data_IF_809193641653
#
_entry.id   IF_809193641653
#
_cell.length_a   1.000
_cell.length_b   1.000
_cell.length_c   1.000
_cell.angle_alpha   90.00
_cell.angle_beta   90.00
_cell.angle_gamma   90.00
#
_symmetry.space_group_name_H-M   'P 1'
#
loop_
_entity.id
_entity.type
_entity.pdbx_description
1 polymer ?
#
# COMPACT_ATOMS: atom_id res chain seq x y z
N UNK A 1 5.74 -5.08 23.56
CA UNK A 1 5.15 -6.17 24.51
C UNK A 1 6.42 -5.95 25.87
N UNK A 2 7.58 -5.53 26.26
CA UNK A 2 8.63 -5.59 27.24
C UNK A 2 8.23 -3.98 27.80
N UNK A 3 7.68 -3.28 27.47
CA UNK A 3 6.86 -2.33 27.95
C UNK A 3 5.54 -2.12 28.85
N UNK A 4 4.79 -3.16 28.60
CA UNK A 4 3.40 -3.71 28.59
C UNK A 4 3.29 -5.42 28.19
N UNK A 5 3.93 -6.17 30.07
CA UNK A 5 3.71 -7.69 30.20
C UNK A 5 2.78 -7.95 30.27
N UNK A 6 1.64 -7.26 31.09
CA UNK A 6 -0.12 -7.87 31.12
C UNK A 6 -0.46 -7.92 30.20
N UNK A 7 -0.36 -7.75 28.92
CA UNK A 7 -0.64 -7.24 27.41
C UNK A 7 -0.98 -8.18 26.58
N UNK A 8 -1.74 -9.17 26.24
CA UNK A 8 -2.32 -9.89 25.28
C UNK A 8 -2.34 -9.40 23.80
N UNK A 9 -1.51 -10.39 22.93
CA UNK A 9 -2.16 -9.30 21.89
C UNK A 9 -2.27 -11.23 20.76
N UNK A 10 -3.08 -11.45 20.13
CA UNK A 10 -3.61 -12.08 18.86
C UNK A 10 -3.79 -11.48 17.61
N UNK A 11 -2.67 -11.86 16.81
CA UNK A 11 -2.53 -11.03 15.48
C UNK A 11 -3.19 -11.75 14.54
N UNK A 12 -4.34 -11.72 14.12
CA UNK A 12 -4.80 -12.65 12.64
C UNK A 12 -4.02 -11.93 11.53
N UNK A 13 -4.02 -12.57 10.92
CA UNK A 13 -3.01 -12.31 9.19
C UNK A 13 -3.68 -13.06 8.03
N UNK A 14 -4.49 -11.84 7.36
CA UNK A 14 -5.11 -12.14 6.36
C UNK A 14 -5.74 -11.26 5.40
N UNK A 15 -5.78 -11.24 4.33
CA UNK A 15 -6.27 -10.15 3.53
C UNK A 15 -7.92 -10.30 3.27
N UNK A 16 -8.62 -11.25 3.33
CA UNK A 16 -9.74 -10.88 3.25
C UNK A 16 -10.46 -9.80 4.39
N UNK A 17 -11.50 -9.96 4.10
CA UNK A 17 -12.88 -9.18 4.52
C UNK A 17 -13.73 -9.85 5.02
N UNK A 18 -13.13 -10.05 6.66
CA UNK A 18 -14.08 -10.44 7.47
C UNK A 18 -14.78 -9.95 8.22
N UNK A 19 -16.12 -10.46 9.15
CA UNK A 19 -16.91 -9.87 10.10
C UNK A 19 -15.69 -9.40 11.26
N UNK A 20 -15.50 -8.41 11.61
CA UNK A 20 -14.32 -8.29 12.93
C UNK A 20 -15.20 -8.24 13.82
N UNK A 21 -16.64 -8.11 13.88
CA UNK A 21 -17.46 -8.46 15.37
C UNK A 21 -17.53 -9.85 15.55
N UNK A 22 -18.13 -10.67 14.71
CA UNK A 22 -18.16 -12.11 14.82
C UNK A 22 -16.82 -13.00 15.03
N UNK A 23 -16.03 -12.49 14.54
CA UNK A 23 -14.22 -12.86 14.91
C UNK A 23 -13.88 -12.30 16.41
N UNK A 24 -14.33 -11.57 16.95
CA UNK A 24 -14.07 -11.13 18.10
C UNK A 24 -12.86 -10.21 17.97
N UNK A 25 -12.52 -9.59 16.89
CA UNK A 25 -11.76 -8.43 16.43
C UNK A 25 -11.68 -7.13 16.92
N UNK A 26 -10.57 -6.34 17.93
CA UNK A 26 -10.71 -5.28 18.59
C UNK A 26 -10.25 -3.98 17.60
N UNK A 27 -9.58 -4.18 16.80
CA UNK A 27 -8.97 -3.52 15.54
C UNK A 27 -8.80 -4.38 14.19
N UNK A 28 -8.93 -3.89 13.27
CA UNK A 28 -8.71 -4.42 12.24
C UNK A 28 -7.43 -3.41 11.27
N UNK A 29 -6.24 -3.53 10.91
CA UNK A 29 -5.48 -2.94 9.84
C UNK A 29 -5.95 -3.19 8.27
N UNK A 30 -6.15 -2.08 7.56
CA UNK A 30 -6.98 -2.17 6.39
C UNK A 30 -6.23 -1.12 5.73
N UNK A 31 -5.52 -1.55 4.43
CA UNK A 31 -4.89 -1.11 3.32
C UNK A 31 -6.29 -0.78 2.60
N UNK A 32 -6.02 0.44 1.88
CA UNK A 32 -6.77 1.17 0.82
C UNK A 32 -8.32 1.62 1.27
N UNK A 33 -9.42 1.91 -0.05
CA UNK A 33 -10.64 2.85 0.74
C UNK A 33 -11.12 1.47 1.19
N UNK A 34 -11.97 2.01 2.09
CA UNK A 34 -12.90 1.45 3.52
C UNK A 34 -14.35 1.69 2.64
N UNK A 35 -15.25 0.48 2.23
CA UNK A 35 -16.41 0.36 1.92
C UNK A 35 -17.29 1.17 3.16
N UNK A 36 -18.05 1.93 2.70
CA UNK A 36 -19.23 2.41 3.33
C UNK A 36 -19.81 1.77 4.60
N UNK A 37 -18.52 1.40 6.08
CA UNK A 37 -19.14 0.99 6.95
C UNK A 37 -19.36 2.17 8.03
N UNK A 38 -20.45 1.63 8.78
CA UNK A 38 -20.77 2.58 10.01
C UNK A 38 -19.96 2.54 11.18
N UNK A 39 -18.47 1.47 10.63
CA UNK A 39 -17.09 1.04 11.84
C UNK A 39 -15.98 2.90 12.24
N UNK A 40 -16.03 3.02 12.94
CA UNK A 40 -15.08 4.26 13.38
C UNK A 40 -13.44 3.96 12.52
N UNK A 41 -13.34 4.75 11.82
CA UNK A 41 -11.89 4.88 11.39
C UNK A 41 -11.07 5.75 11.76
N UNK A 42 -9.78 5.25 12.10
CA UNK A 42 -8.72 6.15 12.48
C UNK A 42 -7.34 6.06 11.12
N UNK A 43 -7.00 6.84 10.35
CA UNK A 43 -5.86 6.70 9.35
C UNK A 43 -4.40 6.70 10.20
N UNK A 44 -3.55 5.83 10.07
CA UNK A 44 -2.60 5.66 10.58
C UNK A 44 -1.20 6.13 9.84
N UNK A 45 -1.57 6.18 8.35
CA UNK A 45 -0.04 6.39 7.45
C UNK A 45 -1.05 6.53 5.99
N UNK A 46 -0.11 6.89 4.89
CA UNK A 46 -0.05 6.56 3.83
C UNK A 46 1.19 6.26 3.21
N UNK A 47 1.10 5.44 2.10
CA UNK A 47 2.19 5.00 1.66
C UNK A 47 2.46 5.39 -0.15
N UNK A 48 3.05 5.88 -0.71
CA UNK A 48 3.34 5.73 -2.29
C UNK A 48 3.30 4.50 -2.42
N UNK A 49 2.78 4.34 -3.75
CA UNK A 49 2.53 3.01 -4.21
C UNK A 49 3.90 3.11 -5.44
N UNK A 50 4.56 1.95 -5.53
CA UNK A 50 6.05 1.73 -6.57
C UNK A 50 5.60 0.65 -7.30
N UNK A 51 6.28 0.71 -8.28
CA UNK A 51 6.12 -0.49 -9.44
C UNK A 51 7.65 -0.64 -8.71
N UNK A 52 8.34 -2.35 -8.59
CA UNK A 52 9.52 -3.10 -8.68
C UNK A 52 9.08 -4.69 -9.39
N UNK A 53 10.93 -4.61 -9.31
CA UNK A 53 10.76 -5.93 -10.26
C UNK A 53 12.18 -6.03 -9.45
N UNK A 54 12.50 -7.94 -9.58
CA UNK A 54 13.83 -8.18 -9.62
C UNK A 54 14.62 -7.98 -10.71
N UNK A 55 16.11 -7.76 -10.37
CA UNK A 55 17.08 -7.96 -11.30
C UNK A 55 16.61 -8.97 -12.53
N UNK A 56 17.01 -10.25 -11.70
CA UNK A 56 16.69 -11.50 -12.73
C UNK A 56 15.54 -10.96 -13.32
N UNK A 57 14.37 -10.77 -13.02
CA UNK A 57 13.44 -9.96 -14.08
C UNK A 57 13.91 -9.13 -15.05
N UNK A 58 14.47 -7.98 -14.87
CA UNK A 58 14.71 -7.40 -15.76
C UNK A 58 16.07 -7.38 -16.78
N UNK A 59 17.22 -8.32 -16.67
CA UNK A 59 18.07 -8.62 -17.27
C UNK A 59 17.18 -9.77 -18.59
N UNK A 60 16.43 -10.53 -18.36
CA UNK A 60 15.22 -10.70 -19.08
C UNK A 60 14.39 -9.94 -20.21
N UNK A 61 13.67 -9.24 -19.59
CA UNK A 61 12.92 -8.83 -19.72
C UNK A 61 12.96 -7.51 -20.77
N UNK A 62 14.27 -6.95 -20.37
CA UNK A 62 13.95 -5.13 -19.80
C UNK A 62 13.46 -4.69 -19.13
N UNK A 63 14.01 -3.31 -18.71
CA UNK A 63 13.68 -2.20 -18.15
C UNK A 63 12.40 -1.37 -18.58
N UNK A 64 11.00 -1.26 -18.20
CA UNK A 64 10.43 -0.04 -18.63
C UNK A 64 10.69 1.26 -18.37
N UNK A 65 10.52 2.12 -19.36
CA UNK A 65 10.65 3.38 -19.54
C UNK A 65 9.85 4.27 -19.13
N UNK A 66 8.80 3.94 -19.74
CA UNK A 66 7.25 4.68 -19.47
C UNK A 66 6.51 3.84 -18.91
N UNK A 67 5.51 4.29 -18.53
CA UNK A 67 4.22 3.52 -17.56
C UNK A 67 3.30 2.49 -19.27
N UNK A 68 3.53 3.23 -20.07
CA UNK A 68 2.97 2.32 -21.60
C UNK A 68 3.59 0.76 -21.95
N UNK A 69 5.06 0.47 -21.33
CA UNK A 69 5.91 -0.21 -22.13
C UNK A 69 5.23 -1.60 -20.78
N UNK A 70 4.78 -1.45 -19.90
CA UNK A 70 4.37 -1.86 -18.99
C UNK A 70 3.22 -3.44 -19.73
N UNK A 71 3.01 -2.85 -20.43
CA UNK A 71 2.08 -3.55 -22.09
C UNK A 71 2.74 -4.67 -21.67
N UNK A 72 3.72 -4.88 -22.12
CA UNK A 72 4.94 -5.54 -22.54
C UNK A 72 5.60 -6.27 -21.67
N UNK A 73 5.29 -6.83 -20.31
CA UNK A 73 5.78 -6.93 -19.16
C UNK A 73 4.76 -7.90 -18.62
N UNK A 74 5.52 -8.83 -17.72
CA UNK A 74 4.58 -9.78 -16.76
C UNK A 74 4.23 -9.22 -15.70
N UNK A 75 2.87 -8.28 -15.15
CA UNK A 75 2.80 -7.81 -14.40
C UNK A 75 1.46 -9.29 -13.17
N UNK A 76 2.21 -8.98 -12.04
CA UNK A 76 1.65 -9.15 -10.70
C UNK A 76 0.95 -8.59 -10.17
N UNK A 77 -0.52 -9.10 -10.09
CA UNK A 77 -1.74 -8.55 -9.34
C UNK A 77 -1.83 -8.43 -7.92
N UNK A 78 -1.05 -7.71 -6.99
CA UNK A 78 -1.36 -7.91 -6.14
C UNK A 78 -2.85 -7.23 -5.16
N UNK A 79 -2.90 -6.94 -3.34
CA UNK A 79 -4.19 -6.46 -3.04
C UNK A 79 -4.08 -4.84 -3.29
N UNK A 80 -2.88 -4.12 -3.25
CA UNK A 80 -2.78 -2.80 -3.82
C UNK A 80 -3.04 -2.56 -4.97
N UNK A 81 -3.69 -3.63 -5.97
CA UNK A 81 -3.50 -3.30 -7.36
C UNK A 81 -4.26 -4.25 -8.12
N UNK A 82 -5.30 -4.85 -7.09
CA UNK A 82 -6.45 -5.54 -7.37
C UNK A 82 -7.35 -4.73 -8.70
N UNK A 83 -7.60 -5.48 -9.17
CA UNK A 83 -8.72 -4.16 -10.52
C UNK A 83 -7.88 -4.01 -11.75
N UNK A 84 -6.72 -3.40 -11.55
CA UNK A 84 -5.81 -3.94 -12.77
C UNK A 84 -6.05 -2.43 -13.33
N UNK A 85 -6.32 -1.44 -13.12
CA UNK A 85 -6.43 0.33 -13.86
C UNK A 85 -5.60 0.60 -13.28
N UNK A 86 -4.41 1.04 -13.60
CA UNK A 86 -3.18 1.79 -13.17
C UNK A 86 -3.38 3.25 -13.81
N UNK A 87 -2.86 4.18 -12.62
CA UNK A 87 -2.94 5.35 -12.83
C UNK A 87 -1.48 6.00 -12.61
N UNK A 88 -0.83 6.99 -13.55
CA UNK A 88 0.07 7.27 -13.36
C UNK A 88 0.19 8.81 -13.71
N UNK A 89 1.44 9.50 -12.72
CA UNK A 89 1.37 11.34 -13.04
C UNK A 89 3.14 11.75 -12.91
N UNK A 90 3.14 12.27 -13.67
CA UNK A 90 4.51 13.03 -13.92
C UNK A 90 4.81 14.66 -14.42
N UNK A 91 4.45 15.34 -13.32
CA UNK A 91 4.56 16.75 -13.85
C UNK A 91 2.71 17.09 -14.49
N UNK A 92 2.49 17.86 -15.45
CA UNK A 92 1.63 18.15 -16.24
C UNK A 92 0.87 16.60 -16.93
N UNK A 93 2.10 15.59 -17.17
CA UNK A 93 1.78 14.38 -17.93
C UNK A 93 0.73 13.70 -16.85
N UNK A 94 -0.41 12.93 -17.36
CA UNK A 94 -0.82 11.54 -16.83
C UNK A 94 -1.38 10.71 -17.36
N UNK A 95 -1.31 9.53 -17.18
CA UNK A 95 -2.01 8.30 -17.91
C UNK A 95 -2.44 7.26 -17.33
N UNK A 96 -3.78 6.49 -17.70
CA UNK A 96 -4.06 5.55 -16.82
C UNK A 96 -4.65 4.49 -18.19
N UNK A 97 -4.44 3.05 -17.60
CA UNK A 97 -4.74 2.02 -18.46
C UNK A 97 -5.11 1.05 -17.69
N UNK A 98 -5.84 -0.24 -18.27
CA UNK A 98 -6.27 -1.64 -17.65
C UNK A 98 -4.95 -2.34 -18.03
N UNK A 99 -4.15 -3.24 -16.76
CA UNK A 99 -3.47 -4.10 -17.01
C UNK A 99 -3.57 -5.13 -16.92
N UNK A 100 -3.54 -6.58 -17.60
CA UNK A 100 -3.61 -7.43 -17.33
C UNK A 100 -2.24 -8.61 -16.38
N UNK A 101 -3.16 -8.83 -15.65
CA UNK A 101 -1.96 -9.88 -14.55
C UNK A 101 -2.33 -10.91 -15.22
N UNK A 102 -0.37 -11.42 -15.04
CA UNK A 102 0.05 -12.60 -15.65
C UNK A 102 -0.57 -13.74 -14.46
N UNK A 103 -0.35 -13.23 -13.28
CA UNK A 103 -0.32 -13.72 -11.78
C UNK A 103 -0.78 -12.70 -10.84
N UNK A 104 -2.30 -13.67 -10.31
CA UNK A 104 -2.66 -12.74 -9.05
C UNK A 104 -2.11 -13.63 -7.75
N UNK A 105 -2.12 -12.49 -6.94
CA UNK A 105 -1.76 -13.10 -5.41
C UNK A 105 -2.52 -12.02 -4.76
N UNK A 106 -3.48 -12.24 -3.84
CA UNK A 106 -4.64 -11.49 -3.21
C UNK A 106 -3.86 -11.49 -1.66
N UNK A 107 -2.39 -11.95 -1.51
CA UNK A 107 -1.42 -11.68 -0.27
C UNK A 107 0.27 -10.70 -0.91
N UNK A 108 -0.34 -9.79 -0.06
CA UNK A 108 0.58 -8.21 -0.33
C UNK A 108 2.32 -9.35 -0.59
N UNK A 109 2.46 -10.28 0.41
CA UNK A 109 4.24 -10.50 1.25
C UNK A 109 3.99 -11.51 -0.55
N UNK A 110 2.85 -12.23 -0.56
CA UNK A 110 3.38 -13.34 -1.42
C UNK A 110 3.15 -12.92 -2.49
N UNK A 111 2.83 -11.48 -3.12
CA UNK A 111 3.03 -10.91 -4.16
C UNK A 111 4.61 -10.33 -4.60
N UNK A 112 4.74 -9.51 -3.28
CA UNK A 112 6.47 -9.30 -3.32
C UNK A 112 7.26 -10.39 -3.49
N UNK A 113 7.00 -11.62 -2.31
CA UNK A 113 7.94 -12.51 -2.96
C UNK A 113 8.34 -13.47 -4.56
N UNK A 114 7.13 -12.93 -5.16
CA UNK A 114 6.61 -14.00 -6.55
C UNK A 114 7.83 -12.48 -7.51
N UNK A 115 7.52 -11.40 -7.30
CA UNK A 115 8.74 -10.32 -8.34
C UNK A 115 10.15 -10.68 -7.60
N UNK A 116 10.24 -11.01 -6.51
CA UNK A 116 11.75 -11.30 -6.11
C UNK A 116 12.38 -12.64 -6.93
N UNK A 117 11.27 -13.46 -6.82
CA UNK A 117 11.44 -14.82 -7.95
C UNK A 117 11.53 -14.55 -9.44
N UNK A 118 11.27 -12.95 -9.71
CA UNK A 118 11.53 -12.73 -11.11
C UNK A 118 10.55 -13.23 -12.23
N UNK A 119 9.40 -13.40 -11.35
CA UNK A 119 8.26 -13.98 -12.08
C UNK A 119 7.18 -12.19 -12.58
N UNK A 120 8.01 -11.22 -12.35
CA UNK A 120 7.51 -10.04 -13.24
C UNK A 120 7.64 -9.14 -11.93
N UNK A 121 6.55 -7.83 -12.99
CA UNK A 121 6.49 -6.36 -12.08
C UNK A 121 5.31 -6.57 -11.13
N UNK A 122 5.56 -6.13 -9.59
CA UNK A 122 4.49 -5.79 -8.57
C UNK A 122 4.37 -4.21 -8.63
N UNK A 123 2.96 -3.77 -8.79
CA UNK A 123 2.77 -2.73 -7.45
C UNK A 123 2.41 -2.57 -6.20
N UNK A 124 3.36 -1.94 -5.34
CA UNK A 124 3.04 -2.26 -4.24
C UNK A 124 3.41 -1.06 -3.24
N UNK A 125 2.56 -0.92 -2.16
CA UNK A 125 3.06 0.21 -1.10
C UNK A 125 4.78 0.38 -0.85
N UNK A 126 5.17 1.67 -0.89
CA UNK A 126 6.62 1.40 -0.31
C UNK A 126 7.18 0.64 0.76
N UNK A 127 6.27 1.17 1.78
CA UNK A 127 6.35 0.20 3.22
C UNK A 127 6.08 -0.89 2.78
N UNK A 128 5.72 -1.86 2.08
CA UNK A 128 5.63 -3.26 1.92
C UNK A 128 7.21 -3.78 1.54
N UNK A 129 7.26 -3.22 1.07
CA UNK A 129 8.58 -4.09 -0.15
C UNK A 129 10.02 -3.19 -0.02
N UNK A 130 9.87 -2.32 1.27
CA UNK A 130 11.40 -1.77 1.56
C UNK A 130 12.63 -2.66 1.72
N UNK A 131 12.35 -3.61 2.66
CA UNK A 131 13.40 -4.52 2.64
C UNK A 131 13.91 -5.21 1.69
N UNK A 132 12.78 -5.35 0.71
CA UNK A 132 13.43 -6.09 -0.69
C UNK A 132 14.41 -4.92 -1.14
N UNK A 133 13.65 -3.51 -1.42
CA UNK A 133 14.53 -3.03 -2.19
C UNK A 133 16.38 -2.40 -1.51
N UNK A 134 16.11 -2.41 -0.06
CA UNK A 134 16.87 -1.72 0.76
C UNK A 134 17.95 -2.80 0.17
N UNK A 135 18.25 -4.34 -0.21
CA UNK A 135 18.81 -5.25 0.15
C UNK A 135 19.26 -5.71 -1.00
N UNK A 136 18.36 -4.78 -1.65
CA UNK A 136 18.73 -5.25 -3.65
C UNK A 136 17.73 -6.17 -4.31
N UNK A 137 17.32 -6.78 -3.71
CA UNK A 137 16.33 -7.87 -3.89
C UNK A 137 15.17 -7.83 -5.16
N UNK A 138 14.59 -6.80 -4.64
CA UNK A 138 13.50 -5.75 -5.73
C UNK A 138 14.28 -4.23 -6.39
N UNK A 139 13.88 -3.77 -7.38
CA UNK A 139 14.82 -2.28 -8.06
C UNK A 139 13.14 -1.54 -8.09
N UNK A 140 13.25 -0.13 -7.92
CA UNK A 140 12.13 0.47 -8.02
C UNK A 140 12.21 0.75 -9.37
N UNK A 141 11.17 0.91 -10.19
CA UNK A 141 10.57 1.24 -11.74
C UNK A 141 9.84 2.49 -11.49
N UNK A 142 10.77 3.09 -12.94
CA UNK A 142 9.49 4.21 -13.15
C UNK A 142 9.78 5.39 -12.02
N UNK A 143 10.64 5.42 -11.15
CA UNK A 143 10.54 6.74 -9.61
C UNK A 143 10.31 7.93 -9.98
N UNK A 144 10.66 8.58 -11.00
CA UNK A 144 10.10 9.31 -11.52
C UNK A 144 8.40 9.82 -11.65
N UNK A 145 7.71 8.58 -12.01
CA UNK A 145 6.14 8.47 -11.58
C UNK A 145 5.65 8.12 -10.67
N UNK A 146 4.45 9.27 -10.24
CA UNK A 146 3.60 8.93 -9.42
C UNK A 146 2.33 8.19 -9.39
N UNK A 147 2.45 6.95 -9.03
CA UNK A 147 1.46 5.60 -9.19
C UNK A 147 0.41 6.11 -7.89
N UNK A 148 0.67 7.19 -7.64
CA UNK A 148 -0.63 7.33 -6.05
C UNK A 148 0.18 6.48 -4.87
N UNK A 149 -1.33 6.90 -4.27
CA UNK A 149 -0.76 6.47 -2.31
C UNK A 149 -1.78 5.31 -2.33
N UNK A 150 -1.61 4.47 -0.95
CA UNK A 150 -2.44 3.95 -0.35
C UNK A 150 -2.30 4.09 1.20
N UNK A 151 -3.26 4.21 1.73
CA UNK A 151 -3.93 4.42 3.11
C UNK A 151 -3.97 3.26 3.99
N UNK A 152 -3.09 2.93 5.11
CA UNK A 152 -3.41 2.43 6.20
C UNK A 152 -4.05 2.57 7.07
N UNK A 153 -5.33 2.58 7.53
CA UNK A 153 -6.51 2.63 8.15
C UNK A 153 -6.70 1.83 9.17
N UNK A 154 -7.43 1.63 10.70
CA UNK A 154 -7.33 1.30 11.69
C UNK A 154 -9.03 1.59 11.51
N UNK A 155 -9.42 0.14 11.39
CA UNK A 155 -10.88 0.01 11.92
C UNK A 155 -11.45 -0.85 13.29
N UNK A 156 -12.22 -0.14 13.62
CA UNK A 156 -12.35 -0.17 15.14
C UNK A 156 -13.81 -1.35 15.24
N UNK A 157 -13.98 -2.18 14.99
CA UNK A 157 -14.82 -3.70 14.88
C UNK A 157 -16.20 -3.06 15.93
N UNK A 158 -16.35 -2.33 17.48
CA UNK A 158 -16.96 -1.50 17.98
C UNK A 158 -17.18 -0.24 18.16
N UNK A 159 -16.53 0.43 16.69
CA UNK A 159 -16.97 1.71 16.50
C UNK A 159 -16.23 2.81 17.61
N UNK A 160 -17.21 3.61 18.23
CA UNK A 160 -17.29 4.57 18.74
C UNK A 160 -16.92 3.69 20.58
N UNK A 161 -17.18 2.52 20.69
CA UNK A 161 -17.37 1.84 21.95
C UNK A 161 -15.67 1.11 22.21
N UNK A 162 -15.32 0.99 21.08
CA UNK A 162 -13.42 0.63 21.20
C UNK A 162 -12.88 0.87 22.68
N UNK A 163 -12.86 -0.87 22.90
CA UNK A 163 -11.54 -0.76 24.53
C UNK A 163 -10.92 0.16 24.31
N UNK A 164 -10.87 0.68 25.31
CA UNK A 164 -8.88 1.21 25.37
C UNK A 164 -7.69 0.92 25.11
N UNK A 165 -7.90 -0.02 25.19
CA UNK A 165 -6.41 -0.78 24.41
C UNK A 165 -6.15 -1.18 23.61
N UNK A 166 -7.46 -0.89 22.48
CA UNK A 166 -7.44 -1.07 21.46
C UNK A 166 -6.89 0.45 20.73
N UNK A 167 -7.55 1.60 21.25
CA UNK A 167 -6.88 2.99 21.10
C UNK A 167 -5.79 3.41 21.24
N UNK A 168 -5.01 2.46 22.86
CA UNK A 168 -4.00 2.70 22.57
C UNK A 168 -2.55 2.13 21.94
N UNK A 169 -3.13 0.91 21.58
CA UNK A 169 -2.19 0.22 20.57
C UNK A 169 -2.07 1.23 19.23
N UNK A 170 -3.27 1.61 18.72
CA UNK A 170 -3.20 2.38 17.55
C UNK A 170 -2.62 3.34 17.70
N UNK A 171 -2.56 4.18 18.77
CA UNK A 171 -2.02 5.18 19.39
C UNK A 171 -0.07 4.99 19.15
N UNK A 172 -0.13 3.94 19.53
CA UNK A 172 1.39 3.59 19.89
C UNK A 172 1.99 3.21 18.33
N UNK A 173 1.09 2.65 17.59
CA UNK A 173 1.22 1.73 16.17
C UNK A 173 2.03 2.89 15.45
N UNK A 174 1.04 4.11 15.41
CA UNK A 174 0.82 5.37 15.22
C UNK A 174 2.56 6.20 15.51
N UNK A 175 2.62 6.23 16.48
CA UNK A 175 3.88 6.92 16.60
C UNK A 175 5.43 5.80 16.84
N UNK A 176 5.22 4.82 16.59
CA UNK A 176 6.09 3.69 15.96
C UNK A 176 6.51 3.69 14.66
N UNK A 177 5.48 4.01 14.20
CA UNK A 177 5.67 4.21 12.08
C UNK A 177 6.30 5.22 11.81
N UNK A 178 5.51 6.53 12.31
CA UNK A 178 6.39 7.52 12.05
C UNK A 178 7.48 8.27 12.37
N UNK A 179 8.09 6.76 13.78
CA UNK A 179 9.79 7.11 14.37
C UNK A 179 10.74 6.34 12.99
N UNK A 180 10.35 5.27 12.23
CA UNK A 180 10.40 4.84 11.31
C UNK A 180 10.73 5.19 9.81
N UNK A 181 9.28 5.95 9.56
CA UNK A 181 9.03 6.36 8.51
C UNK A 181 8.43 8.18 8.65
N UNK A 182 9.42 8.41 8.03
CA UNK A 182 9.13 10.46 8.09
C UNK A 182 8.46 10.33 7.05
N UNK A 183 6.92 11.16 6.92
CA UNK A 183 6.20 11.38 6.08
C UNK A 183 7.13 11.84 4.52
N UNK A 184 5.98 11.19 3.60
CA UNK A 184 6.35 11.35 2.42
C UNK A 184 6.90 12.89 2.34
N UNK A 185 7.60 13.79 1.97
CA UNK A 185 7.71 14.79 1.41
C UNK A 185 5.89 15.44 0.80
N UNK A 186 5.59 15.91 1.61
CA UNK A 186 4.40 16.68 0.85
C UNK A 186 4.27 17.16 -0.69
N UNK A 187 3.25 15.97 -1.57
CA UNK A 187 3.42 16.80 -3.05
C UNK A 187 3.01 18.13 -3.41
N UNK A 188 3.58 19.04 -4.14
CA UNK A 188 3.42 20.24 -4.07
C UNK A 188 1.55 20.62 -4.09
N UNK A 189 1.17 21.78 -3.41
CA UNK A 189 -0.14 22.05 -3.09
C UNK A 189 -0.57 22.01 -4.37
N UNK A 190 -1.38 21.43 -4.79
CA UNK A 190 -2.51 21.86 -6.30
C UNK A 190 -2.72 23.57 -6.15
N UNK A 191 -2.39 23.91 -7.18
CA UNK A 191 -2.62 25.56 -7.15
C UNK A 191 -3.59 25.78 -7.54
N UNK A 192 -4.27 27.07 -6.22
CA UNK A 192 -5.65 27.67 -6.21
C UNK A 192 -6.15 28.63 -7.60
N UNK A 193 -7.27 28.19 -8.08
CA UNK A 193 -8.03 28.01 -8.70
C UNK A 193 -7.95 30.06 -9.26
N UNK A 194 -7.43 30.08 -10.41
CA UNK A 194 -7.60 31.86 -10.39
C UNK A 194 -9.56 31.94 -10.67
N UNK A 195 -9.70 32.86 -9.75
CA UNK A 195 -10.92 33.52 -9.58
C UNK A 195 -11.23 34.52 -11.20
N UNK A 196 -11.89 33.77 -11.72
CA UNK A 196 -12.34 34.50 -12.87
C UNK A 196 -12.98 35.77 -12.32
N UNK A 197 -12.43 36.98 -12.50
CA UNK A 197 -12.94 37.70 -12.51
C UNK A 197 -14.30 38.28 -13.27
N UNK A 198 -15.30 38.75 -13.06
CA UNK A 198 -16.83 39.61 -13.88
C UNK A 198 -15.93 40.40 -14.81
#
# INVERSE_FOLDING_TARGET
MSRHPALRIDLMMGDQREDLVAEGVDVALRFGPLSDSTATVRRILAWPRVLAASRAYLDKAGAPLTPTDLAQHAIILGPASLGGHWSFRKGDTATSFQVEGKLTIRASLGAIAAAVEGLGIVMTPLGACRRELERGELVRLLPEWDAGTVELNAVYASGRAAKPSARAFVDYLIAALHETEPPPSSPPSIGEKPRLSA
#
